data_IF_503388799681
#
_entry.id   IF_503388799681
#
_cell.length_a   1.000
_cell.length_b   1.000
_cell.length_c   1.000
_cell.angle_alpha   90.00
_cell.angle_beta   90.00
_cell.angle_gamma   90.00
#
_symmetry.space_group_name_H-M   'P 1'
#
loop_
_entity.id
_entity.type
_entity.pdbx_description
1 polymer ?
#
# COMPACT_ATOMS: atom_id res chain seq x y z
N UNK A 1 -5.65 17.93 -1.33
CA UNK A 1 -7.39 17.81 -1.21
C UNK A 1 -7.57 16.33 -0.41
N UNK A 2 -7.96 15.83 0.67
CA UNK A 2 -9.19 15.62 0.98
C UNK A 2 -10.09 16.11 2.01
N UNK A 3 -11.23 16.51 1.20
CA UNK A 3 -11.74 17.58 2.01
C UNK A 3 -12.80 17.08 3.32
N UNK A 4 -12.79 15.36 3.45
CA UNK A 4 -13.46 15.10 4.60
C UNK A 4 -11.95 13.92 5.01
N UNK A 5 -11.77 14.10 6.40
CA UNK A 5 -10.82 13.54 6.99
C UNK A 5 -10.17 11.97 6.85
N UNK A 6 -10.02 11.39 5.47
CA UNK A 6 -9.62 10.11 5.17
C UNK A 6 -8.52 9.77 4.31
N UNK A 7 -8.14 9.27 3.98
CA UNK A 7 -6.22 9.07 3.01
C UNK A 7 -6.97 8.05 1.75
N UNK A 8 -6.72 8.81 0.38
CA UNK A 8 -6.90 7.85 -0.49
C UNK A 8 -6.00 7.26 -0.83
N UNK A 9 -5.49 6.20 -1.33
CA UNK A 9 -4.55 5.29 -1.94
C UNK A 9 -4.62 4.04 -3.10
N UNK A 10 -3.91 4.91 -4.04
CA UNK A 10 -4.62 3.88 -5.34
C UNK A 10 -4.09 2.48 -5.34
N UNK A 11 -5.05 1.60 -4.83
CA UNK A 11 -4.68 0.26 -5.04
C UNK A 11 -4.27 0.03 -6.59
N UNK A 12 -3.66 -1.28 -6.35
CA UNK A 12 -2.70 -2.02 -7.34
C UNK A 12 -2.74 -1.13 -8.46
N UNK A 13 -1.83 -0.09 -8.81
CA UNK A 13 -1.64 0.90 -9.38
C UNK A 13 -0.80 0.60 -10.72
N UNK A 14 -0.08 -0.35 -10.54
CA UNK A 14 0.22 -0.89 -12.28
C UNK A 14 -0.52 -2.23 -12.62
N UNK A 15 -1.39 -2.82 -11.56
CA UNK A 15 -2.52 -4.00 -12.47
C UNK A 15 -2.85 -3.78 -13.91
N UNK A 16 -3.05 -4.65 -15.02
CA UNK A 16 -3.47 -4.15 -15.60
C UNK A 16 -4.85 -3.48 -15.69
N UNK A 17 -5.08 -2.42 -16.48
CA UNK A 17 -6.07 -0.96 -16.60
C UNK A 17 -5.99 -0.28 -15.08
N UNK A 18 -5.06 -0.17 -14.02
CA UNK A 18 -4.99 0.70 -13.43
C UNK A 18 -3.94 2.41 -13.87
N UNK A 19 -5.14 2.77 -12.85
CA UNK A 19 -4.73 4.29 -13.05
C UNK A 19 -3.30 4.58 -13.18
N UNK A 20 -2.46 4.45 -12.56
CA UNK A 20 -0.56 4.71 -12.93
C UNK A 20 0.24 4.08 -14.67
N UNK A 21 -0.58 2.82 -15.15
CA UNK A 21 -0.71 2.36 -16.15
C UNK A 21 -0.92 3.18 -17.33
N UNK A 22 -1.93 4.23 -17.41
CA UNK A 22 -2.92 4.85 -18.45
C UNK A 22 -2.80 5.89 -17.77
N UNK A 23 -2.25 7.24 -16.88
CA UNK A 23 -2.52 8.44 -17.29
C UNK A 23 -0.90 8.46 -16.61
N UNK A 24 -0.61 9.86 -16.69
CA UNK A 24 1.30 10.52 -16.72
C UNK A 24 1.27 10.39 -15.04
N UNK A 25 1.69 9.59 -14.10
CA UNK A 25 1.89 9.23 -13.24
C UNK A 25 2.82 10.21 -12.87
N UNK A 26 3.72 10.93 -13.32
CA UNK A 26 4.43 11.85 -12.86
C UNK A 26 3.57 13.00 -11.80
N UNK A 27 2.72 13.78 -12.88
CA UNK A 27 2.10 14.61 -12.51
C UNK A 27 1.20 14.33 -10.97
N UNK A 28 0.70 13.27 -10.87
CA UNK A 28 -0.08 12.89 -9.80
C UNK A 28 0.64 12.51 -8.73
N UNK A 29 1.74 12.21 -8.54
CA UNK A 29 2.73 11.79 -7.42
C UNK A 29 2.66 12.85 -6.34
N UNK A 30 2.69 14.14 -6.60
CA UNK A 30 2.66 15.13 -6.01
C UNK A 30 1.25 15.19 -4.29
N UNK A 31 0.40 14.78 -5.25
CA UNK A 31 -0.87 14.05 -5.07
C UNK A 31 -1.73 13.30 -3.88
N UNK A 32 -0.36 12.19 -3.97
CA UNK A 32 -0.17 11.13 -3.13
C UNK A 32 0.24 10.70 -1.86
N UNK A 33 -0.64 10.57 -0.95
CA UNK A 33 0.32 10.19 0.02
C UNK A 33 1.32 9.13 0.14
N UNK A 34 0.63 8.22 -0.44
CA UNK A 34 1.34 6.78 -0.13
C UNK A 34 0.60 6.06 -1.67
N UNK A 35 1.20 4.80 -1.98
CA UNK A 35 0.82 3.73 -3.37
C UNK A 35 0.69 2.68 -2.65
N UNK A 36 -0.27 1.42 -2.72
CA UNK A 36 0.00 0.08 -2.89
C UNK A 36 1.04 -0.70 -3.85
N UNK A 37 2.14 -1.09 -3.10
CA UNK A 37 3.45 -1.05 -3.79
C UNK A 37 3.75 -2.93 -3.64
N UNK A 38 2.92 -3.43 -2.67
CA UNK A 38 2.78 -5.06 -2.21
C UNK A 38 1.29 -5.63 -2.38
N UNK A 39 0.80 -6.09 -3.82
CA UNK A 39 -0.31 -6.93 -3.34
C UNK A 39 -0.33 -8.22 -3.76
N UNK A 40 -0.72 -9.05 -3.29
CA UNK A 40 -1.12 -10.77 -3.16
C UNK A 40 -1.56 -11.25 -4.34
N UNK A 41 -2.58 -10.00 -5.15
CA UNK A 41 -3.18 -10.70 -6.50
C UNK A 41 -2.75 -10.54 -7.56
N UNK A 42 -1.18 -8.90 -7.49
CA UNK A 42 -0.32 -8.51 -8.24
C UNK A 42 0.46 -9.33 -8.99
N UNK A 43 1.19 -9.53 -10.16
CA UNK A 43 2.34 -10.03 -10.18
C UNK A 43 3.55 -8.89 -10.06
N UNK A 44 4.62 -9.78 -9.87
CA UNK A 44 5.56 -9.50 -8.74
C UNK A 44 6.52 -8.46 -10.10
N UNK A 45 6.57 -8.12 -11.28
CA UNK A 45 6.98 -7.19 -11.80
C UNK A 45 5.98 -5.92 -12.23
N UNK A 46 4.61 -6.25 -11.61
CA UNK A 46 4.21 -5.08 -11.39
C UNK A 46 4.19 -4.47 -10.01
N UNK A 47 4.46 -5.37 -8.78
CA UNK A 47 5.00 -4.98 -7.92
C UNK A 47 5.58 -4.23 -7.77
N UNK A 48 6.90 -4.17 -8.86
CA UNK A 48 8.44 -3.74 -8.88
C UNK A 48 8.04 -2.57 -9.15
N UNK A 49 6.98 -2.48 -10.48
CA UNK A 49 7.43 -0.92 -11.22
C UNK A 49 6.53 -0.01 -10.24
N UNK A 50 5.39 -0.68 -8.89
CA UNK A 50 4.71 0.42 -7.84
C UNK A 50 6.01 0.46 -7.19
N UNK A 51 6.97 -0.27 -6.68
CA UNK A 51 8.32 0.16 -6.07
C UNK A 51 9.12 1.17 -6.76
N UNK A 52 9.75 0.54 -7.52
CA UNK A 52 10.55 1.25 -8.64
C UNK A 52 10.02 3.38 -8.40
N UNK A 53 8.09 3.17 -8.82
CA UNK A 53 7.60 4.47 -9.07
C UNK A 53 7.61 5.19 -7.52
N UNK A 54 7.50 4.56 -6.13
CA UNK A 54 7.51 5.24 -5.16
C UNK A 54 9.27 5.49 -4.65
N UNK A 55 9.67 4.70 -4.94
CA UNK A 55 11.17 5.28 -4.87
C UNK A 55 11.70 6.31 -5.39
N UNK A 56 11.21 6.40 -6.94
CA UNK A 56 11.83 7.56 -7.86
C UNK A 56 10.87 9.27 -7.09
N UNK A 57 9.57 8.79 -6.66
CA UNK A 57 9.15 10.31 -6.25
C UNK A 57 9.24 10.65 -4.82
N UNK A 58 9.97 9.95 -4.15
CA UNK A 58 9.90 9.89 -3.00
C UNK A 58 8.60 9.52 -2.29
N UNK A 59 7.56 8.97 -2.48
CA UNK A 59 6.53 8.58 -1.58
C UNK A 59 7.01 7.18 -0.71
N UNK A 60 5.48 7.22 -0.01
CA UNK A 60 5.55 5.55 0.91
C UNK A 60 4.58 4.64 0.21
N UNK A 61 4.99 3.29 0.71
CA UNK A 61 4.43 2.44 0.25
C UNK A 61 3.39 1.50 1.39
N UNK A 62 2.45 0.88 0.68
CA UNK A 62 0.95 -0.09 1.62
C UNK A 62 1.47 -1.41 0.79
N UNK A 63 1.29 -2.37 1.84
CA UNK A 63 0.60 -3.79 1.26
C UNK A 63 -0.77 -4.47 1.75
N UNK A 64 -0.90 -4.78 0.54
CA UNK A 64 -2.40 -5.98 1.18
C UNK A 64 -2.32 -7.05 0.35
N UNK A 65 -3.34 -7.87 1.18
CA UNK A 65 -3.49 -9.45 0.50
C UNK A 65 -4.00 -9.53 -1.14
N UNK A 66 -4.70 -7.95 -0.91
CA UNK A 66 -6.51 -8.66 -2.33
C UNK A 66 -7.10 -9.88 -2.48
N UNK A 67 -7.64 -10.29 -0.76
CA UNK A 67 -7.57 -11.90 -0.36
C UNK A 67 -9.10 -12.02 -0.97
N UNK A 68 -9.44 -13.12 -1.97
CA UNK A 68 -10.76 -13.27 -2.12
C UNK A 68 -11.04 -14.82 -1.73
N UNK A 69 -9.95 -14.96 -1.01
CA UNK A 69 -9.73 -16.56 -0.89
C UNK A 69 -8.76 -16.58 0.69
N UNK A 70 -9.16 -17.56 1.80
CA UNK A 70 -8.23 -18.00 3.09
C UNK A 70 -7.05 -17.78 2.51
N UNK A 71 -6.50 -18.78 1.70
CA UNK A 71 -4.83 -19.00 1.36
C UNK A 71 -4.53 -17.95 0.45
N UNK A 72 -4.99 -16.82 0.74
CA UNK A 72 -4.24 -15.24 0.68
C UNK A 72 -4.21 -14.46 1.31
N UNK A 73 -5.37 -14.84 2.32
CA UNK A 73 -5.12 -13.65 3.59
C UNK A 73 -3.92 -13.77 4.22
N UNK A 74 -3.07 -12.52 4.30
CA UNK A 74 -2.13 -12.34 4.88
C UNK A 74 -0.42 -12.64 4.32
N UNK A 75 -0.96 -12.83 2.51
CA UNK A 75 0.24 -12.37 1.42
C UNK A 75 1.00 -11.05 1.72
N UNK A 76 0.32 -9.90 2.00
CA UNK A 76 1.09 -8.71 1.90
C UNK A 76 0.38 -8.08 2.93
N UNK A 77 0.93 -7.06 3.88
CA UNK A 77 0.44 -6.57 5.04
C UNK A 77 1.04 -5.00 4.59
N UNK A 78 0.54 -3.85 5.73
CA UNK A 78 0.97 -2.97 6.28
C UNK A 78 1.33 -3.62 7.37
N UNK A 79 2.94 -3.11 8.11
CA UNK A 79 3.21 -2.76 9.29
C UNK A 79 3.56 -1.69 9.45
N UNK A 80 2.75 -1.08 11.19
CA UNK A 80 2.96 0.09 11.58
C UNK A 80 3.85 0.25 12.80
N UNK A 81 3.73 1.24 13.29
CA UNK A 81 4.70 1.21 14.49
C UNK A 81 4.07 1.88 15.63
N UNK A 82 2.89 1.17 15.38
CA UNK A 82 1.80 0.84 17.37
C UNK A 82 0.93 0.35 16.76
N UNK A 83 -0.19 0.01 17.72
CA UNK A 83 -1.42 -0.58 17.48
C UNK A 83 -2.53 0.23 17.36
N UNK A 84 -3.12 0.14 15.80
CA UNK A 84 -3.93 0.43 15.48
C UNK A 84 -5.23 0.33 16.00
N UNK A 85 -6.19 1.00 16.72
CA UNK A 85 -7.20 0.98 17.28
C UNK A 85 -8.40 1.67 16.72
N UNK A 86 -8.40 2.50 15.94
CA UNK A 86 -9.39 3.19 15.07
C UNK A 86 -9.16 3.16 14.20
N UNK A 87 -10.13 4.30 13.12
CA UNK A 87 -9.76 4.45 11.52
C UNK A 87 -8.98 6.12 11.59
N UNK A 88 -9.10 6.73 13.04
CA UNK A 88 -8.59 8.31 13.04
C UNK A 88 -7.01 7.49 13.80
N UNK A 89 -6.80 6.90 13.89
CA UNK A 89 -5.47 6.10 14.19
C UNK A 89 -4.79 5.88 13.11
N UNK A 90 -5.16 4.49 12.30
CA UNK A 90 -4.83 4.24 10.61
C UNK A 90 -4.83 5.53 9.95
N UNK A 91 -5.55 6.45 10.18
CA UNK A 91 -5.55 7.76 9.18
C UNK A 91 -4.21 8.65 9.84
N UNK A 92 -3.73 8.72 11.33
CA UNK A 92 -2.42 9.57 11.64
C UNK A 92 -1.64 8.90 11.25
N UNK A 93 -1.39 7.46 11.50
CA UNK A 93 -0.24 6.57 11.22
C UNK A 93 0.09 6.46 9.14
N UNK A 94 -0.79 6.42 8.76
CA UNK A 94 -0.97 7.25 7.22
C UNK A 94 0.04 8.26 6.74
N UNK A 95 -0.55 9.16 7.39
CA UNK A 95 -0.07 10.40 7.42
C UNK A 95 1.50 10.69 7.77
N UNK A 96 1.95 10.02 9.36
CA UNK A 96 2.54 10.16 9.62
C UNK A 96 3.87 10.09 9.41
N UNK A 97 3.57 8.23 8.69
CA UNK A 97 4.64 7.71 7.80
C UNK A 97 5.49 6.66 8.17
N UNK A 98 4.78 5.93 9.40
CA UNK A 98 5.69 5.11 10.29
C UNK A 98 5.45 3.75 9.97
N UNK A 99 5.08 3.06 9.04
CA UNK A 99 4.59 1.91 8.63
C UNK A 99 5.41 1.73 7.00
N UNK A 100 5.45 0.32 6.86
CA UNK A 100 6.09 -0.12 5.54
C UNK A 100 5.72 -1.42 5.35
N UNK A 101 5.45 -1.91 4.14
CA UNK A 101 4.92 -2.87 3.09
C UNK A 101 5.69 -4.48 3.46
N UNK A 102 4.60 -5.14 3.67
CA UNK A 102 5.75 -6.66 4.31
C UNK A 102 5.01 -7.89 3.55
N UNK A 103 5.85 -9.05 3.16
CA UNK A 103 5.34 -10.26 2.78
C UNK A 103 5.11 -11.05 4.33
N UNK A 104 4.03 -11.74 4.40
CA UNK A 104 3.54 -12.01 5.45
C UNK A 104 4.07 -13.02 5.85
N UNK A 105 5.07 -13.66 5.30
CA UNK A 105 6.01 -14.88 5.84
C UNK A 105 7.20 -14.34 6.42
N UNK A 106 7.37 -13.14 6.49
CA UNK A 106 8.48 -12.88 7.33
C UNK A 106 7.48 -12.55 8.92
N UNK A 107 6.42 -12.28 8.79
CA UNK A 107 5.82 -12.47 9.93
C UNK A 107 5.77 -13.50 10.94
N UNK A 108 6.59 -13.67 12.02
CA UNK A 108 6.06 -14.65 12.82
C UNK A 108 4.87 -14.03 13.88
N UNK A 109 4.08 -14.64 13.50
CA UNK A 109 3.38 -14.44 14.21
C UNK A 109 3.53 -15.21 15.25
N UNK A 110 3.48 -14.95 16.83
CA UNK A 110 3.94 -16.17 18.06
C UNK A 110 2.26 -16.53 17.83
N UNK A 111 1.90 -17.85 18.04
CA UNK A 111 0.84 -18.24 18.40
C UNK A 111 0.05 -18.12 19.61
N UNK A 112 -0.91 -16.97 19.99
CA UNK A 112 -1.31 -16.65 20.67
C UNK A 112 -2.14 -18.13 21.87
#
# INVERSE_FOLDING_TARGET
QALEGGVAIPAHPYRETSFLRTLDGDEIAPKLLAVETLNGKTPADQNRAAIDYVIKHGLRGVGGSDAHQMSRLYSYLTLFDGPIRSIEDLVTALREGDYFPVHGEHLRLSDA
#
